data_IF_777999882112
#
_entry.id   IF_777999882112
#
_cell.length_a   1.000
_cell.length_b   1.000
_cell.length_c   1.000
_cell.angle_alpha   90.00
_cell.angle_beta   90.00
_cell.angle_gamma   90.00
#
_symmetry.space_group_name_H-M   'P 1'
#
loop_
_entity.id
_entity.type
_entity.pdbx_description
1 polymer ?
#
# COMPACT_ATOMS: atom_id res chain seq x y z
N UNK A 1 -1.99 -1.50 2.22
CA UNK A 1 -3.23 -2.21 2.97
C UNK A 1 -3.23 -3.60 2.58
N UNK A 2 -4.14 -4.23 3.34
CA UNK A 2 -4.33 -5.53 3.71
C UNK A 2 -5.39 -5.70 2.94
N UNK A 3 -5.33 -5.36 1.28
CA UNK A 3 -6.31 -5.88 0.61
C UNK A 3 -5.75 -5.90 -1.10
N UNK A 4 -6.16 -7.12 -2.05
CA UNK A 4 -5.61 -6.43 -3.43
C UNK A 4 -6.17 -5.11 -3.78
N UNK A 5 -4.97 -4.20 -4.56
CA UNK A 5 -5.81 -3.21 -5.40
C UNK A 5 -6.93 -3.21 -6.21
N UNK A 6 -8.00 -4.35 -6.80
CA UNK A 6 -8.52 -4.82 -7.91
C UNK A 6 -9.79 -4.20 -6.46
N UNK A 7 -10.13 -4.86 -5.12
CA UNK A 7 -11.22 -4.70 -4.20
C UNK A 7 -10.60 -3.44 -3.76
N UNK A 8 -9.98 -2.59 -3.60
CA UNK A 8 -9.70 -1.65 -3.11
C UNK A 8 -10.91 -0.36 -3.74
N UNK A 9 -10.18 -0.61 -5.24
CA UNK A 9 -11.09 0.42 -6.44
C UNK A 9 -12.70 -0.13 -6.54
N UNK A 10 -13.01 -1.34 -6.29
CA UNK A 10 -14.31 -1.80 -5.76
C UNK A 10 -14.86 -0.98 -5.18
N UNK A 11 -14.19 -1.33 -3.81
CA UNK A 11 -14.53 -0.46 -2.51
C UNK A 11 -15.08 1.35 -2.71
N UNK A 12 -14.12 1.95 -4.07
CA UNK A 12 -14.14 3.05 -3.96
C UNK A 12 -13.37 4.21 -3.36
N UNK A 13 -12.43 3.32 -3.16
CA UNK A 13 -11.30 3.66 -1.87
C UNK A 13 -10.06 4.63 -2.80
N UNK A 14 -10.21 4.42 -3.94
CA UNK A 14 -9.71 5.47 -5.03
C UNK A 14 -10.07 6.73 -5.03
N UNK A 15 -11.54 7.57 -5.13
CA UNK A 15 -11.87 8.50 -4.79
C UNK A 15 -11.46 9.38 -3.83
N UNK A 16 -11.21 8.57 -2.72
CA UNK A 16 -11.22 8.87 -1.02
C UNK A 16 -9.45 9.41 -1.50
N UNK A 17 -8.77 8.39 -2.02
CA UNK A 17 -7.51 8.71 -1.87
C UNK A 17 -6.96 10.07 -2.84
N UNK A 18 -7.48 10.07 -4.32
CA UNK A 18 -7.53 11.00 -4.87
C UNK A 18 -7.93 12.00 -4.86
N UNK A 19 -9.01 12.33 -3.56
CA UNK A 19 -9.74 13.60 -2.91
C UNK A 19 -8.32 14.20 -1.78
N UNK A 20 -7.94 13.22 -1.18
CA UNK A 20 -6.68 13.30 -0.07
C UNK A 20 -5.27 14.15 -0.75
N UNK A 21 -5.35 13.30 -2.02
CA UNK A 21 -4.09 14.09 -2.95
C UNK A 21 -4.30 15.59 -3.23
N UNK A 22 -5.31 15.68 -3.81
CA UNK A 22 -5.98 17.08 -4.37
C UNK A 22 -5.93 18.43 -3.33
N UNK A 23 -6.52 17.47 -2.03
CA UNK A 23 -6.50 18.76 -0.67
C UNK A 23 -4.94 18.86 -0.31
N UNK A 24 -3.98 18.10 -0.42
CA UNK A 24 -2.54 17.74 0.39
C UNK A 24 -2.17 19.07 -0.95
N UNK A 25 -2.19 19.23 -2.09
CA UNK A 25 -1.39 19.54 -3.12
C UNK A 25 -1.77 21.16 -2.79
N UNK A 26 -3.60 21.43 -2.51
CA UNK A 26 -3.55 22.64 -2.81
C UNK A 26 -3.04 23.31 -0.89
N UNK A 27 -2.94 22.40 -0.28
CA UNK A 27 -2.26 22.70 1.24
C UNK A 27 -0.86 23.29 1.19
N UNK A 28 -0.40 22.55 0.48
CA UNK A 28 1.11 22.03 0.83
C UNK A 28 2.07 22.00 -0.85
N UNK A 29 1.24 22.68 -1.60
CA UNK A 29 1.85 22.33 -2.89
C UNK A 29 2.26 20.96 -3.47
N UNK A 30 3.10 20.73 -4.80
CA UNK A 30 3.44 19.36 -5.38
C UNK A 30 2.97 17.96 -4.22
N UNK A 31 2.81 17.01 -4.39
CA UNK A 31 2.56 15.97 -3.51
C UNK A 31 1.92 14.81 -4.29
N UNK A 32 2.32 14.04 -3.99
CA UNK A 32 2.92 12.61 -4.75
C UNK A 32 1.83 11.33 -3.76
N UNK A 33 1.11 10.25 -4.34
CA UNK A 33 0.56 9.13 -3.24
C UNK A 33 1.39 8.01 -3.52
N UNK A 34 1.57 7.18 -2.77
CA UNK A 34 2.03 5.91 -2.45
C UNK A 34 1.50 4.49 -2.21
N UNK A 35 1.09 3.79 -3.01
CA UNK A 35 0.05 2.82 -2.14
C UNK A 35 0.80 1.44 -2.25
N UNK A 36 0.54 0.67 -1.39
CA UNK A 36 1.15 -0.63 -1.26
C UNK A 36 -0.01 -1.83 -0.63
N UNK A 37 -0.54 -2.64 -1.95
CA UNK A 37 -1.59 -3.38 -1.49
C UNK A 37 -1.18 -4.87 -1.22
N UNK A 38 -2.05 -5.57 -0.74
CA UNK A 38 -2.00 -7.43 -0.29
C UNK A 38 -1.06 -7.23 0.91
N UNK A 39 -1.03 -6.53 1.69
CA UNK A 39 0.53 -6.91 2.62
C UNK A 39 0.16 -8.05 3.98
N UNK A 40 1.50 -8.54 4.30
CA UNK A 40 1.27 -9.42 5.04
C UNK A 40 0.75 -9.13 6.54
N UNK A 41 0.17 -9.44 7.06
CA UNK A 41 -0.76 -8.68 8.54
C UNK A 41 0.24 -9.36 9.09
N UNK A 42 0.34 -10.57 9.44
CA UNK A 42 0.54 -11.91 10.37
C UNK A 42 2.03 -12.22 9.76
N UNK A 43 2.74 -12.53 10.81
CA UNK A 43 4.46 -13.32 10.46
C UNK A 43 3.98 -15.24 10.07
N UNK A 44 2.53 -15.40 10.91
CA UNK A 44 2.70 -16.82 11.22
C UNK A 44 0.67 -16.38 11.15
N UNK A 45 0.10 -17.14 9.96
CA UNK A 45 -1.28 -17.36 10.04
C UNK A 45 -1.61 -18.72 10.16
N UNK A 46 -1.13 -19.64 10.71
CA UNK A 46 -1.35 -20.96 11.41
C UNK A 46 -2.18 -20.71 12.89
N UNK A 47 -1.39 -19.46 13.44
CA UNK A 47 -1.37 -19.42 15.01
C UNK A 47 -3.02 -18.24 14.55
N UNK A 48 -3.70 -18.09 13.89
CA UNK A 48 -4.78 -17.32 13.38
C UNK A 48 -6.07 -17.43 12.75
N UNK A 49 -7.02 -17.23 13.21
CA UNK A 49 -8.51 -17.79 12.47
C UNK A 49 -8.66 -16.50 11.33
N UNK A 50 -8.38 -16.59 10.33
CA UNK A 50 -8.11 -15.95 9.10
C UNK A 50 -8.44 -16.16 7.87
N UNK A 51 -9.53 -16.91 7.70
CA UNK A 51 -9.96 -17.77 7.12
C UNK A 51 -10.57 -16.84 5.38
N UNK A 52 -10.71 -15.67 5.75
CA UNK A 52 -10.84 -15.10 4.93
C UNK A 52 -9.19 -14.74 3.25
N UNK A 53 -7.90 -14.61 4.36
CA UNK A 53 -6.81 -14.60 3.61
C UNK A 53 -6.07 -15.91 2.83
N UNK A 54 -5.32 -16.00 1.74
CA UNK A 54 -4.59 -16.72 1.60
C UNK A 54 -3.69 -16.44 2.07
N UNK A 55 -2.83 -17.69 2.95
CA UNK A 55 -1.57 -16.83 3.34
C UNK A 55 -0.28 -17.28 2.53
N UNK A 56 -0.77 -18.60 1.69
CA UNK A 56 0.77 -18.85 0.71
C UNK A 56 0.53 -17.92 -0.40
N UNK A 57 -0.98 -17.34 -1.02
CA UNK A 57 -0.51 -15.69 -1.80
C UNK A 57 0.28 -14.86 -1.27
N UNK A 58 -0.41 -14.66 -0.03
CA UNK A 58 0.03 -13.34 0.67
C UNK A 58 1.81 -13.73 0.91
N UNK A 59 2.18 -14.78 1.34
CA UNK A 59 3.46 -14.71 1.46
C UNK A 59 4.66 -14.65 0.53
N UNK A 60 3.95 -15.24 -0.85
CA UNK A 60 4.43 -14.99 -2.18
C UNK A 60 4.54 -13.81 -2.50
N UNK A 61 3.67 -13.00 -2.58
CA UNK A 61 3.67 -11.69 -2.59
C UNK A 61 4.89 -10.67 -1.85
N UNK A 62 4.43 -10.81 -0.87
CA UNK A 62 5.44 -10.16 0.54
C UNK A 62 7.05 -10.74 -0.43
N UNK A 63 7.11 -11.64 -0.22
CA UNK A 63 8.72 -11.86 -0.68
C UNK A 63 8.70 -11.15 -2.36
N UNK A 64 8.26 -11.13 -3.23
CA UNK A 64 8.15 -10.45 -4.45
C UNK A 64 8.31 -9.59 -5.01
N UNK A 65 7.14 -8.19 -4.28
CA UNK A 65 6.69 -7.35 -4.65
C UNK A 65 6.60 -6.08 -3.63
N UNK A 66 6.81 -6.65 -2.07
CA UNK A 66 6.55 -5.27 -1.00
C UNK A 66 8.35 -5.28 -0.87
N UNK A 67 9.44 -5.74 -1.45
CA UNK A 67 10.66 -5.06 -1.46
C UNK A 67 10.97 -4.12 -2.93
N UNK A 68 9.94 -4.26 -3.69
CA UNK A 68 9.70 -3.03 -4.61
C UNK A 68 9.25 -1.84 -3.95
N UNK A 69 7.78 -2.37 -3.60
CA UNK A 69 7.23 -1.07 -2.85
C UNK A 69 8.15 -0.59 -1.65
N UNK A 70 8.76 -0.88 -0.77
CA UNK A 70 9.71 -0.58 0.13
C UNK A 70 10.73 0.69 -0.80
N UNK A 71 11.36 -0.11 -1.86
CA UNK A 71 12.24 0.49 -2.94
C UNK A 71 11.67 2.00 -3.15
N UNK A 72 10.26 2.15 -3.48
CA UNK A 72 9.80 3.39 -4.12
C UNK A 72 9.15 4.01 -3.03
N UNK A 73 9.00 3.19 -1.67
CA UNK A 73 8.83 4.03 -0.42
C UNK A 73 10.27 4.66 -0.40
N UNK A 74 11.55 4.48 -0.26
CA UNK A 74 12.66 4.82 -0.21
C UNK A 74 12.84 5.79 -0.96
N UNK A 75 13.09 5.83 -2.24
CA UNK A 75 13.08 6.98 -3.53
C UNK A 75 12.24 8.14 -3.55
N UNK A 76 11.15 7.44 -3.07
CA UNK A 76 9.98 8.85 -2.62
C UNK A 76 10.89 10.00 -1.42
N UNK A 77 11.37 9.27 -0.95
CA UNK A 77 11.75 9.87 1.06
C UNK A 77 13.39 10.54 0.44
N UNK A 78 14.11 10.05 -0.24
CA UNK A 78 15.01 10.91 -1.04
C UNK A 78 14.89 12.30 -1.75
N UNK A 79 13.52 12.14 -2.41
CA UNK A 79 13.16 13.29 -2.87
C UNK A 79 12.50 14.15 -2.67
N UNK A 80 12.21 13.72 -1.48
CA UNK A 80 11.20 14.74 -0.49
C UNK A 80 12.50 15.43 0.33
N UNK A 81 13.44 14.42 0.68
CA UNK A 81 14.64 15.29 1.59
C UNK A 81 15.39 15.81 1.03
N UNK A 82 15.70 16.17 0.15
CA UNK A 82 16.88 16.34 -1.10
C UNK A 82 16.64 18.26 -1.68
N UNK A 83 15.22 18.16 -1.03
CA UNK A 83 15.05 19.48 -1.25
C UNK A 83 15.98 20.86 -0.49
#
# INVERSE_FOLDING_TARGET
>A
MNMPEEAMKEMGFDRHIAFNENILQVAFGPSETLLSFDTLQFADYSKVDADFFDPLAKMKRHREVFPNDCQKAFDLGVRLAGR
#
